data_IF_908192142711
#
_entry.id   IF_908192142711
#
_cell.length_a   1.000
_cell.length_b   1.000
_cell.length_c   1.000
_cell.angle_alpha   90.00
_cell.angle_beta   90.00
_cell.angle_gamma   90.00
#
_symmetry.space_group_name_H-M   'P 1'
#
loop_
_entity.id
_entity.type
_entity.pdbx_description
1 polymer ?
#
# COMPACT_ATOMS: atom_id res chain seq x y z
N UNK A 1 14.23 3.95 -27.03
CA UNK A 1 12.94 5.00 -26.27
C UNK A 1 14.27 4.89 -25.04
N UNK A 2 14.23 5.98 -23.68
CA UNK A 2 14.43 6.27 -22.79
C UNK A 2 14.06 5.28 -21.72
N UNK A 3 15.01 4.60 -21.05
CA UNK A 3 14.75 3.74 -20.15
C UNK A 3 15.08 3.59 -18.89
N UNK A 4 15.03 3.13 -17.72
CA UNK A 4 15.99 3.14 -16.68
C UNK A 4 16.68 2.15 -16.11
N UNK A 5 17.84 2.72 -16.41
CA UNK A 5 18.95 1.35 -16.02
C UNK A 5 18.97 0.65 -15.22
N UNK A 6 18.21 1.00 -14.19
CA UNK A 6 18.18 0.27 -12.81
C UNK A 6 16.69 -0.02 -12.54
N UNK A 7 15.74 0.31 -13.72
CA UNK A 7 14.77 -0.43 -13.65
C UNK A 7 14.24 -1.65 -11.96
N UNK A 8 14.76 -2.75 -12.46
CA UNK A 8 14.62 -3.64 -11.46
C UNK A 8 14.80 -3.36 -10.04
N UNK A 9 15.64 -2.70 -9.80
CA UNK A 9 16.23 -1.82 -8.54
C UNK A 9 14.45 -0.93 -8.01
N UNK A 10 14.27 -0.04 -9.06
CA UNK A 10 13.04 0.90 -8.57
C UNK A 10 11.72 0.02 -8.57
N UNK A 11 11.60 -0.83 -9.52
CA UNK A 11 10.74 -1.98 -9.18
C UNK A 11 10.37 -2.84 -7.63
N UNK A 12 11.80 -3.20 -7.30
CA UNK A 12 11.43 -4.04 -6.28
C UNK A 12 11.25 -3.11 -4.87
N UNK A 13 11.41 -1.76 -5.26
CA UNK A 13 11.25 -0.98 -3.95
C UNK A 13 11.87 -1.03 -2.72
N UNK A 14 13.07 -1.55 -3.10
CA UNK A 14 13.94 -2.54 -1.85
C UNK A 14 15.44 -1.87 -2.14
N UNK A 15 16.22 -1.45 -1.24
CA UNK A 15 17.93 -1.85 -1.05
C UNK A 15 18.42 -2.74 -1.27
N UNK A 16 19.41 -2.64 -2.26
CA UNK A 16 20.17 -4.05 -2.67
C UNK A 16 21.83 -3.42 -2.15
N UNK A 17 22.02 -4.15 -1.27
CA UNK A 17 23.41 -3.65 -0.47
C UNK A 17 24.57 -4.03 -1.50
N UNK A 18 24.47 -4.87 -2.48
CA UNK A 18 24.88 -5.63 -3.57
C UNK A 18 25.54 -5.65 -5.13
N UNK A 19 24.28 -3.99 -5.25
CA UNK A 19 24.35 -3.02 -6.02
C UNK A 19 25.71 -2.14 -6.45
N UNK A 20 25.95 -1.78 -7.63
CA UNK A 20 27.00 -0.93 -8.01
C UNK A 20 26.37 0.71 -7.72
N UNK A 21 25.01 1.12 -7.29
CA UNK A 21 24.38 2.10 -7.51
C UNK A 21 24.38 2.43 -6.01
N UNK A 22 25.07 3.81 -5.72
CA UNK A 22 25.40 4.20 -3.95
C UNK A 22 24.06 4.04 -3.20
N UNK A 23 23.98 3.38 -1.77
CA UNK A 23 22.75 3.34 -1.21
C UNK A 23 22.00 4.37 -1.33
N UNK A 24 22.67 5.91 -1.25
CA UNK A 24 21.96 7.44 -1.03
C UNK A 24 20.69 7.37 -2.14
N UNK A 25 21.36 6.82 -3.26
CA UNK A 25 21.17 7.20 -4.85
C UNK A 25 19.89 6.21 -4.71
N UNK A 26 19.60 5.49 -4.18
CA UNK A 26 19.17 3.98 -4.17
C UNK A 26 18.23 4.36 -3.56
N UNK A 27 17.99 4.70 -2.30
CA UNK A 27 16.70 5.84 -1.79
C UNK A 27 15.94 6.45 -2.22
N UNK A 28 16.30 7.74 -2.49
CA UNK A 28 15.89 8.42 -3.35
C UNK A 28 15.08 8.52 -5.02
N UNK A 29 16.12 7.25 -5.94
CA UNK A 29 15.21 7.16 -7.02
C UNK A 29 14.43 6.02 -6.32
N UNK A 30 14.11 5.17 -5.28
CA UNK A 30 13.64 4.08 -5.18
C UNK A 30 11.89 5.21 -4.75
N UNK A 31 12.17 5.68 -3.94
CA UNK A 31 11.20 6.68 -3.00
C UNK A 31 10.21 7.45 -3.95
N UNK A 32 10.93 8.52 -5.06
CA UNK A 32 10.51 9.01 -5.62
C UNK A 32 9.91 8.44 -7.41
N UNK A 33 10.43 6.99 -7.25
CA UNK A 33 9.18 6.48 -8.39
C UNK A 33 8.34 5.94 -8.12
N UNK A 34 8.32 5.26 -6.33
CA UNK A 34 6.70 5.18 -6.03
C UNK A 34 6.11 6.22 -6.17
N UNK A 35 6.55 6.77 -5.93
CA UNK A 35 5.76 8.49 -5.16
C UNK A 35 4.97 8.36 -7.53
N UNK A 36 5.76 8.71 -8.08
CA UNK A 36 5.15 8.68 -9.26
C UNK A 36 4.39 7.89 -9.65
N UNK A 37 4.82 6.55 -9.14
CA UNK A 37 3.69 5.40 -9.44
C UNK A 37 2.00 5.85 -8.35
N UNK A 38 2.07 6.19 -7.61
CA UNK A 38 0.92 6.45 -7.12
C UNK A 38 0.10 7.78 -7.44
N UNK A 39 1.48 8.91 -8.01
CA UNK A 39 0.25 9.99 -8.65
C UNK A 39 -0.22 9.46 -9.98
N UNK A 40 0.18 8.94 -10.89
CA UNK A 40 -0.24 8.26 -12.11
C UNK A 40 -1.57 7.17 -11.81
N UNK A 41 -1.22 6.41 -10.84
CA UNK A 41 -2.34 5.80 -10.29
C UNK A 41 -3.67 6.44 -10.33
N UNK A 42 -3.56 7.23 -9.28
CA UNK A 42 -4.85 8.14 -9.09
C UNK A 42 -4.83 9.42 -10.06
N UNK A 43 -4.35 9.55 -10.56
CA UNK A 43 -4.24 10.26 -11.70
C UNK A 43 -5.80 9.59 -12.82
N UNK A 44 -4.76 8.18 -13.60
CA UNK A 44 -6.21 7.24 -13.92
C UNK A 44 -7.62 7.06 -14.23
N UNK A 45 -7.29 6.90 -11.74
CA UNK A 45 -8.65 6.41 -11.84
C UNK A 45 -9.50 7.81 -11.95
N UNK A 46 -8.62 9.10 -11.69
CA UNK A 46 -9.48 10.10 -11.41
C UNK A 46 -9.96 10.08 -13.29
N UNK A 47 -9.01 10.67 -13.83
CA UNK A 47 -9.71 9.82 -15.79
C UNK A 47 -10.57 9.43 -15.78
N UNK A 48 -10.95 7.84 -15.45
CA UNK A 48 -11.32 7.00 -15.55
C UNK A 48 -12.98 7.35 -15.04
N UNK A 49 -13.20 7.48 -13.58
CA UNK A 49 -14.25 7.63 -12.92
C UNK A 49 -14.82 9.37 -12.26
N UNK A 50 -13.92 10.05 -12.73
CA UNK A 50 -13.68 11.53 -12.13
C UNK A 50 -13.36 11.60 -10.93
N UNK A 51 -13.98 13.06 -10.43
CA UNK A 51 -13.38 13.64 -9.28
C UNK A 51 -13.84 13.47 -8.18
N UNK A 52 -13.19 11.60 -7.91
CA UNK A 52 -13.66 11.04 -6.35
C UNK A 52 -12.74 11.36 -5.41
N UNK A 53 -13.30 11.15 -3.95
CA UNK A 53 -12.60 10.76 -2.78
C UNK A 53 -12.48 9.39 -2.64
N UNK A 54 -10.90 9.53 -2.13
CA UNK A 54 -10.20 10.31 -1.45
C UNK A 54 -8.97 10.40 -2.65
N UNK A 55 -9.26 9.79 -3.90
CA UNK A 55 -8.08 10.41 -4.98
C UNK A 55 -7.38 11.17 -4.90
N UNK A 56 -8.75 12.10 -5.17
CA UNK A 56 -8.40 13.67 -5.63
C UNK A 56 -6.66 14.94 -4.67
N UNK A 57 -7.54 13.93 -3.62
CA UNK A 57 -6.80 14.63 -2.08
C UNK A 57 -5.03 14.45 -2.15
N UNK A 58 -5.18 12.78 -2.27
CA UNK A 58 -3.97 11.92 -2.04
C UNK A 58 -3.14 12.10 -3.54
N UNK A 59 -3.99 11.75 -4.73
CA UNK A 59 -2.80 12.92 -5.98
C UNK A 59 -2.05 14.10 -5.83
N UNK A 60 -2.85 14.89 -5.14
CA UNK A 60 -2.25 15.81 -4.76
C UNK A 60 -0.91 16.41 -3.64
N UNK A 61 -1.13 15.62 -2.79
CA UNK A 61 -0.23 14.99 -1.61
C UNK A 61 0.80 14.40 -2.37
N UNK A 62 1.20 13.04 -3.32
CA UNK A 62 2.21 12.77 -3.70
C UNK A 62 2.82 13.44 -4.75
N UNK A 63 2.04 14.46 -5.34
CA UNK A 63 2.79 15.49 -6.09
C UNK A 63 3.53 16.43 -5.26
N UNK A 64 3.28 16.34 -3.99
CA UNK A 64 4.01 17.35 -3.28
C UNK A 64 4.96 16.53 -2.84
N UNK A 65 5.02 15.32 -2.44
CA UNK A 65 6.04 13.78 -1.99
C UNK A 65 6.86 14.29 -3.22
N UNK A 66 6.80 13.58 -4.00
CA UNK A 66 8.02 13.60 -5.55
C UNK A 66 8.91 14.61 -5.41
N UNK A 67 7.63 16.14 -5.27
CA UNK A 67 8.54 17.29 -5.29
C UNK A 67 9.80 17.25 -4.54
N UNK A 68 9.47 17.11 -3.15
CA UNK A 68 10.02 16.94 -1.87
C UNK A 68 11.61 16.46 -1.94
N UNK A 69 11.30 15.00 -3.06
CA UNK A 69 12.40 13.98 -2.88
C UNK A 69 13.53 14.60 -4.29
N UNK A 70 12.79 15.38 -5.39
CA UNK A 70 13.96 15.81 -6.38
C UNK A 70 14.64 16.83 -5.87
N UNK A 71 13.87 17.85 -5.07
CA UNK A 71 14.81 18.60 -4.15
C UNK A 71 16.36 17.87 -3.63
N UNK A 72 15.97 16.72 -2.86
CA UNK A 72 16.82 15.97 -2.26
C UNK A 72 17.55 15.59 -3.69
N UNK A 73 17.09 15.15 -4.47
CA UNK A 73 17.90 14.53 -5.35
C UNK A 73 18.86 15.24 -6.34
N UNK A 74 18.21 16.66 -6.48
CA UNK A 74 19.08 17.80 -6.79
C UNK A 74 20.40 18.27 -5.93
N UNK A 75 20.22 17.71 -5.03
CA UNK A 75 21.55 18.37 -3.44
C UNK A 75 22.63 17.56 -3.98
N UNK A 76 21.71 16.05 -3.50
CA UNK A 76 22.41 15.09 -3.82
C UNK A 76 23.37 14.98 -5.11
N UNK A 77 23.38 15.33 -6.24
CA UNK A 77 23.67 15.18 -7.31
C UNK A 77 23.22 13.64 -7.84
N UNK A 78 21.82 13.38 -7.42
CA UNK A 78 21.27 12.10 -8.30
C UNK A 78 20.24 12.32 -9.02
N UNK A 79 20.22 11.81 -10.18
CA UNK A 79 19.64 11.78 -11.37
C UNK A 79 18.38 11.51 -10.66
N UNK A 80 16.88 11.72 -11.71
CA UNK A 80 15.45 11.56 -11.01
C UNK A 80 15.64 10.53 -12.26
N UNK A 81 14.69 9.31 -11.99
CA UNK A 81 14.38 8.48 -12.73
C UNK A 81 13.40 8.67 -13.97
N UNK A 82 12.82 8.44 -15.11
CA UNK A 82 12.14 8.67 -16.01
C UNK A 82 10.64 8.17 -15.30
N UNK A 83 9.76 9.06 -14.97
CA UNK A 83 8.32 8.71 -14.76
C UNK A 83 7.76 7.78 -16.32
N UNK A 84 7.68 7.04 -15.85
CA UNK A 84 7.63 5.67 -17.07
C UNK A 84 5.80 5.09 -16.69
N UNK A 85 5.33 5.28 -15.59
CA UNK A 85 4.23 4.59 -15.17
C UNK A 85 3.07 4.88 -15.82
N UNK A 86 3.02 5.90 -16.73
CA UNK A 86 1.48 6.41 -17.27
C UNK A 86 1.58 4.90 -18.28
N UNK A 87 2.21 4.33 -19.17
CA UNK A 87 1.91 3.70 -20.07
C UNK A 87 1.74 1.79 -19.24
N UNK A 88 2.14 1.90 -18.08
CA UNK A 88 2.42 0.68 -17.11
C UNK A 88 0.56 0.49 -16.42
N UNK A 89 0.24 1.18 -15.43
CA UNK A 89 -1.08 1.06 -14.56
C UNK A 89 -1.98 0.66 -15.71
N UNK A 90 -2.47 -0.11 -15.45
CA UNK A 90 -4.00 -0.79 -15.64
C UNK A 90 -4.92 -0.21 -14.18
N UNK A 91 -6.38 0.11 -14.53
CA UNK A 91 -7.13 0.79 -13.64
C UNK A 91 -8.19 -0.50 -13.39
N UNK A 92 -8.67 -1.14 -12.31
CA UNK A 92 -9.56 -1.87 -11.96
C UNK A 92 -11.20 -1.13 -12.64
N UNK A 93 -11.96 -1.98 -12.30
CA UNK A 93 -13.62 -1.57 -13.51
C UNK A 93 -13.88 -0.92 -12.38
N UNK A 94 -14.36 -1.06 -11.16
CA UNK A 94 -15.01 -0.68 -10.07
C UNK A 94 -14.58 0.63 -9.37
N UNK A 95 -14.67 1.41 -8.33
CA UNK A 95 -14.50 2.25 -7.23
C UNK A 95 -14.00 1.31 -6.40
N UNK A 96 -15.07 0.55 -5.75
CA UNK A 96 -14.56 -0.19 -4.85
C UNK A 96 -13.15 -0.97 -4.84
N UNK A 97 -12.28 -1.74 -5.85
CA UNK A 97 -11.29 -2.32 -6.63
C UNK A 97 -10.19 -1.38 -5.94
N UNK A 98 -10.95 0.29 -6.80
CA UNK A 98 -9.58 0.91 -7.38
C UNK A 98 -9.21 1.61 -4.98
N UNK A 99 -10.42 1.65 -4.53
CA UNK A 99 -10.02 2.04 -3.05
C UNK A 99 -9.47 0.57 -2.29
N UNK A 100 -9.71 -0.15 -2.93
CA UNK A 100 -8.66 -1.50 -2.40
C UNK A 100 -7.31 -1.72 -2.60
N UNK A 101 -7.44 -1.48 -4.30
CA UNK A 101 -5.82 -0.96 -4.43
C UNK A 101 -5.13 0.09 -3.64
N UNK A 102 -5.49 1.34 -3.54
CA UNK A 102 -5.10 2.50 -2.78
C UNK A 102 -4.79 1.75 -1.16
N UNK A 103 -5.55 1.06 -0.77
CA UNK A 103 -5.07 0.46 0.50
C UNK A 103 -3.79 -0.49 0.32
N UNK A 104 -4.19 -1.13 -0.43
CA UNK A 104 -2.80 -2.34 -1.13
C UNK A 104 -1.45 -1.19 -1.24
N UNK A 105 -1.49 -0.48 -1.81
CA UNK A 105 -0.77 1.04 -2.39
C UNK A 105 0.53 1.32 -1.28
N UNK A 106 -0.76 1.77 -0.25
CA UNK A 106 -0.10 2.61 0.60
C UNK A 106 0.36 1.45 1.73
N UNK A 107 0.31 0.28 1.72
CA UNK A 107 0.75 -0.50 2.83
C UNK A 107 2.22 -0.42 2.26
N UNK A 108 1.95 -1.45 0.60
CA UNK A 108 3.44 -1.35 0.24
C UNK A 108 4.60 -0.35 0.30
N UNK A 109 4.09 0.96 0.06
CA UNK A 109 4.85 2.76 0.19
C UNK A 109 5.16 2.69 1.94
N UNK A 110 4.48 2.08 2.72
CA UNK A 110 4.75 2.45 4.09
C UNK A 110 6.55 1.63 4.59
N UNK A 111 5.85 0.09 3.79
CA UNK A 111 7.03 -0.61 3.82
C UNK A 111 7.96 -0.90 3.36
N UNK A 112 7.97 0.15 2.09
CA UNK A 112 9.49 1.01 1.42
C UNK A 112 10.19 1.34 2.37
N UNK A 113 9.40 2.87 2.45
CA UNK A 113 10.14 3.68 3.72
C UNK A 113 10.59 3.07 4.87
N UNK A 114 9.93 2.02 5.38
CA UNK A 114 10.75 1.03 6.19
C UNK A 114 12.37 0.35 5.79
N UNK A 115 11.55 0.09 4.70
CA UNK A 115 13.35 -0.46 4.42
C UNK A 115 14.31 0.54 4.31
N UNK A 116 13.91 1.73 3.52
CA UNK A 116 14.94 2.67 3.10
C UNK A 116 15.43 3.57 4.31
N UNK A 117 14.47 3.34 4.94
CA UNK A 117 14.69 4.23 6.39
C UNK A 117 16.08 3.42 7.37
N UNK A 118 15.59 1.96 7.07
CA UNK A 118 16.63 1.34 7.84
C UNK A 118 18.45 1.52 6.88
N UNK A 119 18.42 2.18 6.16
CA UNK A 119 20.02 2.55 5.01
C UNK A 119 20.09 4.09 5.39
N UNK A 120 19.45 4.35 5.47
CA UNK A 120 19.69 5.68 5.55
C UNK A 120 20.30 6.38 6.55
N UNK A 121 21.62 6.93 6.30
CA UNK A 121 22.30 7.92 6.79
C UNK A 121 22.21 9.51 6.87
N UNK A 122 21.80 10.00 6.10
CA UNK A 122 21.86 12.04 6.04
C UNK A 122 20.38 12.03 6.67
N UNK A 123 20.73 13.42 7.52
CA UNK A 123 19.68 13.54 8.44
C UNK A 123 17.94 14.17 7.31
N UNK A 124 18.30 14.94 6.85
CA UNK A 124 17.40 15.74 6.05
C UNK A 124 16.82 14.84 4.79
N UNK A 125 17.50 13.76 4.83
CA UNK A 125 16.60 12.59 4.01
C UNK A 125 15.87 11.98 4.84
N UNK A 126 16.59 11.25 6.21
CA UNK A 126 15.13 10.26 7.02
C UNK A 126 14.66 11.50 7.40
N UNK A 127 14.68 12.49 7.91
CA UNK A 127 13.34 13.67 8.07
C UNK A 127 12.03 13.69 7.01
N UNK A 128 12.87 13.75 5.91
CA UNK A 128 12.06 13.65 4.59
C UNK A 128 11.03 11.96 4.38
N UNK A 129 11.81 11.05 4.87
CA UNK A 129 11.11 9.71 4.27
C UNK A 129 10.49 9.42 5.52
N UNK A 130 10.54 10.13 6.91
CA UNK A 130 9.52 9.84 8.04
C UNK A 130 8.29 10.38 7.92
N UNK A 131 8.84 11.60 7.35
CA UNK A 131 7.67 12.64 6.52
C UNK A 131 6.50 12.15 6.08
N UNK A 132 7.23 10.91 4.41
CA UNK A 132 6.34 10.87 3.74
C UNK A 132 5.71 9.54 4.15
N UNK A 133 6.14 8.67 4.74
CA UNK A 133 5.89 7.78 5.59
C UNK A 133 4.87 7.85 6.61
N UNK A 134 5.28 8.76 7.22
CA UNK A 134 3.88 9.28 8.46
C UNK A 134 2.51 9.94 7.92
N UNK A 135 2.78 10.73 6.38
CA UNK A 135 1.52 11.06 5.75
C UNK A 135 0.72 9.59 4.98
N UNK A 136 1.64 9.04 4.12
CA UNK A 136 0.85 7.32 3.79
C UNK A 136 0.45 7.08 5.02
N UNK A 137 0.61 6.85 6.39
CA UNK A 137 0.48 6.06 7.38
C UNK A 137 -1.09 6.50 8.25
N UNK A 138 -0.89 7.79 8.40
CA UNK A 138 -1.16 8.75 8.79
C UNK A 138 -2.94 8.91 8.57
N UNK A 139 -2.70 9.38 7.00
CA UNK A 139 -3.66 10.44 6.41
C UNK A 139 -4.00 9.43 5.04
N UNK A 140 -3.49 8.52 4.42
CA UNK A 140 -3.61 8.19 3.37
C UNK A 140 -4.46 6.61 3.33
N UNK A 141 -3.78 5.88 3.86
CA UNK A 141 -4.43 4.30 4.14
C UNK A 141 -5.67 5.09 5.08
N UNK A 142 -5.80 5.31 6.02
CA UNK A 142 -7.06 5.78 6.76
C UNK A 142 -8.01 6.23 5.99
N UNK A 143 -7.40 6.97 4.72
CA UNK A 143 -8.75 7.42 3.95
C UNK A 143 -9.25 6.59 3.17
N UNK A 144 -8.37 5.45 2.68
CA UNK A 144 -8.46 4.52 1.90
C UNK A 144 -9.58 3.17 2.39
N UNK A 145 -8.84 2.71 3.16
CA UNK A 145 -9.65 2.32 4.42
C UNK A 145 -11.19 2.44 4.34
N UNK A 146 -11.58 3.74 5.36
CA UNK A 146 -12.83 4.53 4.50
C UNK A 146 -13.72 4.43 3.65
N UNK A 147 -12.53 4.82 2.10
CA UNK A 147 -13.79 4.72 0.98
C UNK A 147 -14.07 3.00 1.45
N UNK A 148 -13.40 1.96 1.48
CA UNK A 148 -13.71 0.72 1.39
C UNK A 148 -14.79 0.60 2.19
N UNK A 149 -15.05 0.85 3.37
CA UNK A 149 -15.85 0.59 4.49
C UNK A 149 -17.14 1.24 3.80
N UNK A 150 -16.52 2.65 3.73
CA UNK A 150 -18.66 3.40 3.05
C UNK A 150 -18.98 2.50 1.73
N UNK A 151 -18.47 2.02 1.20
CA UNK A 151 -18.74 1.02 -0.11
C UNK A 151 -19.78 0.06 0.87
N UNK A 152 -19.24 -0.42 1.16
CA UNK A 152 -20.02 -1.60 2.11
C UNK A 152 -21.45 -1.19 2.77
N UNK A 153 -21.11 0.07 3.90
CA UNK A 153 -22.19 0.57 4.88
C UNK A 153 -23.14 1.60 4.20
N UNK A 154 -23.08 1.81 2.38
CA UNK A 154 -23.99 2.39 1.79
C UNK A 154 -24.37 1.35 0.79
N UNK A 155 -24.29 0.52 0.97
CA UNK A 155 -25.66 -0.70 0.21
C UNK A 155 -26.32 -1.19 0.79
N UNK A 156 -27.47 -0.68 0.69
CA UNK A 156 -28.86 -1.38 1.42
C UNK A 156 -28.43 -3.07 0.77
N UNK A 157 -27.89 -4.07 0.63
CA UNK A 157 -27.79 -5.26 0.81
C UNK A 157 -26.83 -6.11 1.51
N UNK A 158 -27.09 -5.94 2.37
CA UNK A 158 -26.70 -7.06 3.98
C UNK A 158 -26.98 -8.16 3.86
N UNK A 159 -26.67 -8.78 2.99
CA UNK A 159 -26.76 -10.39 2.92
C UNK A 159 -25.51 -10.50 3.28
N UNK A 160 -24.39 -9.88 3.78
CA UNK A 160 -23.08 -10.46 4.16
C UNK A 160 -23.23 -11.41 5.21
N UNK A 161 -23.55 -12.38 4.29
CA UNK A 161 -24.15 -13.68 5.59
C UNK A 161 -22.23 -14.45 6.15
N UNK A 162 -22.26 -14.90 7.36
CA UNK A 162 -20.78 -15.53 7.09
C UNK A 162 -21.03 -16.32 6.44
N UNK A 163 -21.56 -16.97 6.23
CA UNK A 163 -21.61 -18.40 5.23
C UNK A 163 -20.90 -18.33 3.61
N UNK A 164 -21.61 -16.81 2.73
CA UNK A 164 -21.45 -16.68 1.72
C UNK A 164 -19.78 -15.94 1.73
N UNK A 165 -19.20 -15.88 2.92
CA UNK A 165 -17.55 -15.36 2.88
C UNK A 165 -16.95 -16.35 3.19
N UNK A 166 -17.65 -17.38 4.18
CA UNK A 166 -17.04 -19.03 4.25
C UNK A 166 -16.91 -19.48 2.58
N UNK A 167 -17.65 -19.20 1.83
CA UNK A 167 -17.74 -20.16 0.93
C UNK A 167 -16.97 -19.49 0.00
N UNK A 168 -16.56 -18.26 -0.48
CA UNK A 168 -15.41 -17.70 -1.59
C UNK A 168 -14.16 -17.89 -0.43
N UNK A 169 -13.83 -18.21 0.81
CA UNK A 169 -12.45 -17.82 1.75
C UNK A 169 -12.55 -19.73 1.58
N UNK A 170 -13.50 -20.52 1.09
CA UNK A 170 -12.94 -22.06 1.39
C UNK A 170 -12.31 -22.44 0.04
N UNK A 171 -11.88 -21.50 -0.80
CA UNK A 171 -11.05 -21.72 -2.29
C UNK A 171 -10.03 -21.06 -2.10
N UNK A 172 -9.71 -20.77 -0.78
CA UNK A 172 -8.42 -19.91 -0.19
C UNK A 172 -7.80 -20.87 1.20
N UNK A 173 -8.23 -21.76 1.51
CA UNK A 173 -8.73 -22.57 3.15
C UNK A 173 -6.88 -22.57 3.64
N UNK A 174 -5.80 -22.99 2.77
CA UNK A 174 -4.73 -23.18 3.51
C UNK A 174 -4.18 -21.37 3.97
N UNK A 175 -4.37 -20.65 3.61
CA UNK A 175 -4.35 -18.82 3.84
C UNK A 175 -4.96 -18.94 5.46
N UNK A 176 -6.35 -18.84 4.70
CA UNK A 176 -7.14 -19.01 6.66
C UNK A 176 -6.54 -19.79 7.26
N UNK A 177 -5.96 -21.67 7.30
CA UNK A 177 -5.59 -22.06 8.54
C UNK A 177 -4.43 -21.08 9.06
N UNK A 178 -3.75 -20.60 8.02
CA UNK A 178 -2.25 -20.19 9.09
C UNK A 178 -2.88 -18.77 9.85
N UNK A 179 -4.01 -17.97 9.47
CA UNK A 179 -4.38 -17.26 10.11
C UNK A 179 -5.00 -17.40 11.59
N UNK A 180 -5.65 -18.41 11.51
CA UNK A 180 -6.75 -19.17 12.71
C UNK A 180 -5.95 -19.74 13.17
N UNK A 181 -4.93 -20.72 13.57
CA UNK A 181 -3.82 -20.95 14.04
C UNK A 181 -2.89 -19.50 15.21
N UNK A 182 -3.18 -18.41 14.67
CA UNK A 182 -2.80 -18.11 15.70
C UNK A 182 -1.11 -17.77 15.32
N UNK A 183 -0.45 -18.10 14.63
CA UNK A 183 1.07 -18.44 14.50
C UNK A 183 1.15 -17.86 13.32
N UNK A 184 1.11 -16.00 13.62
CA UNK A 184 1.48 -14.90 12.44
C UNK A 184 2.56 -14.42 12.58
N UNK A 185 3.83 -14.85 12.46
CA UNK A 185 4.93 -13.84 12.36
C UNK A 185 4.87 -13.14 10.87
N UNK A 186 6.12 -12.33 11.04
CA UNK A 186 6.53 -11.29 10.21
C UNK A 186 7.00 -12.17 8.71
N UNK A 187 7.13 -13.42 8.89
CA UNK A 187 7.42 -14.11 7.92
C UNK A 187 5.80 -14.87 7.58
N UNK A 188 5.08 -15.18 7.75
CA UNK A 188 4.09 -15.35 7.37
C UNK A 188 3.18 -14.57 7.14
N UNK A 189 2.69 -13.15 7.17
CA UNK A 189 2.65 -12.04 6.99
C UNK A 189 3.16 -11.40 5.46
N UNK A 190 4.75 -11.38 5.31
CA UNK A 190 4.94 -11.50 3.96
C UNK A 190 5.05 -12.91 3.11
N UNK A 191 5.13 -13.61 3.36
CA UNK A 191 4.11 -15.30 2.97
C UNK A 191 2.76 -14.75 2.02
N UNK A 192 1.88 -14.46 3.12
CA UNK A 192 0.87 -13.94 3.41
C UNK A 192 0.68 -13.04 1.61
N UNK A 193 1.28 -11.83 2.06
CA UNK A 193 1.41 -10.41 0.73
C UNK A 193 1.88 -11.35 -0.26
N UNK A 194 3.20 -11.81 -0.38
CA UNK A 194 3.95 -12.43 -1.26
C UNK A 194 2.92 -13.35 -2.43
N UNK A 195 2.10 -14.35 -1.58
CA UNK A 195 1.43 -14.95 -2.23
C UNK A 195 -0.28 -13.99 -3.11
N UNK A 196 -0.49 -13.03 -2.20
CA UNK A 196 -1.76 -12.40 -2.36
C UNK A 196 -1.12 -11.55 -3.74
N UNK A 197 0.28 -11.28 -4.13
CA UNK A 197 0.29 -10.28 -4.85
C UNK A 197 0.43 -11.16 -6.66
N UNK A 198 0.23 -12.13 -6.78
CA UNK A 198 -0.26 -12.94 -8.36
C UNK A 198 -1.29 -13.58 -8.58
N UNK A 199 -2.48 -14.02 -7.74
CA UNK A 199 -3.38 -14.34 -8.08
C UNK A 199 -4.49 -14.38 -7.48
N UNK A 200 -5.12 -13.00 -6.80
CA UNK A 200 -6.20 -12.50 -6.57
C UNK A 200 -6.35 -11.20 -7.29
N UNK A 201 -6.96 -11.68 -8.67
CA UNK A 201 -7.76 -10.87 -10.17
C UNK A 201 -9.36 -11.22 -9.57
N UNK A 202 -9.71 -10.55 -8.23
CA UNK A 202 -11.16 -10.15 -7.95
C UNK A 202 -11.01 -9.12 -6.47
N UNK A 203 -11.02 -7.98 -6.80
CA UNK A 203 -10.80 -7.38 -5.12
C UNK A 203 -11.90 -7.76 -4.38
N UNK A 204 -13.07 -8.79 -4.13
CA UNK A 204 -14.24 -9.05 -3.30
C UNK A 204 -13.26 -10.29 -2.19
N UNK A 205 -12.24 -11.09 -2.83
CA UNK A 205 -11.45 -11.75 -2.29
C UNK A 205 -10.88 -11.16 -1.35
N UNK A 206 -9.88 -9.59 -1.46
CA UNK A 206 -8.97 -8.33 -0.75
C UNK A 206 -9.86 -7.92 0.52
N UNK A 207 -11.28 -7.63 -0.27
CA UNK A 207 -12.20 -6.75 0.54
C UNK A 207 -12.64 -7.80 1.83
N UNK A 208 -13.13 -9.21 1.29
CA UNK A 208 -13.52 -10.16 2.91
C UNK A 208 -12.32 -10.64 3.19
N UNK A 209 -11.29 -10.80 3.24
CA UNK A 209 -10.24 -11.20 3.78
C UNK A 209 -10.07 -9.54 4.87
N UNK A 210 -9.76 -8.82 4.16
CA UNK A 210 -9.45 -7.70 5.25
C UNK A 210 -10.62 -7.27 6.20
N UNK A 211 -12.10 -7.80 6.00
CA UNK A 211 -13.14 -7.35 6.92
C UNK A 211 -12.74 -8.22 8.18
N UNK A 212 -12.68 -9.60 7.39
CA UNK A 212 -12.91 -10.77 8.75
C UNK A 212 -11.35 -11.21 8.80
N UNK A 213 -10.05 -10.10 9.31
CA UNK A 213 -9.39 -9.72 10.10
C UNK A 213 -9.58 -8.72 10.66
N UNK A 214 -10.24 -7.68 10.17
CA UNK A 214 -10.72 -6.33 10.96
C UNK A 214 -11.54 -6.84 12.49
N UNK A 215 -12.93 -7.77 12.04
CA UNK A 215 -13.74 -8.41 13.07
C UNK A 215 -12.84 -9.30 13.69
N UNK A 216 -12.54 -9.84 13.57
CA UNK A 216 -11.05 -10.76 14.67
C UNK A 216 -10.56 -9.72 15.38
N UNK A 217 -10.03 -8.89 15.04
CA UNK A 217 -9.12 -7.80 15.81
C UNK A 217 -9.86 -7.01 17.16
N UNK A 218 -11.07 -6.60 16.23
CA UNK A 218 -11.91 -5.46 16.91
C UNK A 218 -12.91 -6.65 18.02
N UNK A 219 -12.68 -7.50 17.24
CA UNK A 219 -13.62 -9.30 19.49
C UNK A 219 -12.37 -9.11 19.84
N UNK A 220 -11.12 -9.46 19.13
CA UNK A 220 -10.14 -9.27 20.19
C UNK A 220 -9.91 -8.50 21.49
N UNK A 221 -9.84 -7.36 20.67
CA UNK A 221 -9.63 -6.00 21.61
C UNK A 221 -10.48 -5.89 22.60
N UNK A 222 -11.89 -6.33 22.12
CA UNK A 222 -12.90 -6.26 23.34
C UNK A 222 -13.44 -6.73 23.85
N UNK A 223 -12.52 -8.18 23.94
CA UNK A 223 -12.33 -9.27 24.80
C UNK A 223 -10.92 -8.91 25.85
N UNK A 224 -9.97 -8.19 25.61
CA UNK A 224 -8.78 -7.59 26.29
C UNK A 224 -9.46 -7.14 27.18
N UNK A 225 -10.55 -5.80 26.65
CA UNK A 225 -11.08 -4.76 27.58
C UNK A 225 -11.99 -4.86 28.42
N UNK A 226 -12.84 -6.12 28.38
CA UNK A 226 -13.49 -6.94 29.10
C UNK A 226 -12.89 -7.55 30.43
N UNK A 227 -11.45 -7.93 29.99
CA UNK A 227 -10.69 -8.75 31.34
C UNK A 227 -9.70 -7.82 31.81
N UNK A 228 -9.61 -6.50 31.66
CA UNK A 228 -9.22 -5.68 32.06
C UNK A 228 -9.93 -5.02 33.15
N UNK A 229 -11.36 -5.11 32.85
CA UNK A 229 -12.60 -4.44 33.50
C UNK A 229 -12.95 -5.51 35.04
N UNK A 230 -12.59 -7.22 35.01
CA UNK A 230 -13.13 -7.82 36.07
C UNK A 230 -11.94 -8.13 37.14
N UNK A 231 -10.47 -7.16 36.54
CA UNK A 231 -9.33 -7.18 37.54
C UNK A 231 -9.37 -6.29 38.78
#
# INVERSE_FOLDING_TARGET
>A
METNTDEALLISARIDVNSQIPITSQILRIAVYDEFKAYETYTKIIEKFGLVQPFVNIKEAEAVHYAALIKLMEKYGVEVPLNDWASKIEIPNTLIECCELGVAGEINNIAMYNNLLGFAVENDIKDTLYRLQAASFNNHLPAFRNCVLTHYNNGNNTNINPENIMEKLGEYQVILDDIMSGNIDESSISNIFSKLNLSMVSGAVLGAATIALLNNYLSKKNLTEEQEEEE
#
